data_IF_991422054159
#
_entry.id   IF_991422054159
#
_cell.length_a   1.000
_cell.length_b   1.000
_cell.length_c   1.000
_cell.angle_alpha   90.00
_cell.angle_beta   90.00
_cell.angle_gamma   90.00
#
_symmetry.space_group_name_H-M   'P 1'
#
loop_
_entity.id
_entity.type
_entity.pdbx_description
1 polymer ?
#
# COMPACT_ATOMS: atom_id res chain seq x y z
N UNK A 1 -15.76 14.71 23.60
CA UNK A 1 -16.79 14.29 22.55
C UNK A 1 -15.56 14.51 21.37
N UNK A 2 -15.04 13.23 20.73
CA UNK A 2 -14.22 13.61 19.96
C UNK A 2 -15.45 13.18 19.05
N UNK A 3 -15.14 14.07 18.03
CA UNK A 3 -15.99 13.71 16.46
C UNK A 3 -15.66 12.66 15.60
N UNK A 4 -16.93 11.74 15.54
CA UNK A 4 -16.98 11.47 14.71
C UNK A 4 -15.82 10.67 13.15
N UNK A 5 -14.80 9.98 13.51
CA UNK A 5 -13.73 10.07 12.74
C UNK A 5 -14.16 8.66 11.72
N UNK A 6 -14.66 9.29 10.81
CA UNK A 6 -15.24 8.24 9.59
C UNK A 6 -14.02 7.87 8.94
N UNK A 7 -13.49 6.71 9.79
CA UNK A 7 -12.44 5.96 8.82
C UNK A 7 -12.48 5.73 7.95
N UNK A 8 -12.20 5.81 6.85
CA UNK A 8 -12.25 5.60 5.73
C UNK A 8 -11.20 4.55 6.54
N UNK A 9 -12.13 2.87 5.49
CA UNK A 9 -11.01 2.09 5.84
C UNK A 9 -10.20 1.34 4.84
N UNK A 10 -9.17 2.50 4.22
CA UNK A 10 -8.22 2.44 3.57
C UNK A 10 -7.31 1.44 4.25
N UNK A 11 -7.14 0.34 3.96
CA UNK A 11 -6.89 -0.86 4.52
C UNK A 11 -5.38 -0.50 3.72
N UNK A 12 -3.78 -0.44 4.13
CA UNK A 12 -2.76 -0.48 3.94
C UNK A 12 -2.50 -1.63 3.45
N UNK A 13 -1.95 -1.44 2.08
CA UNK A 13 -1.75 -2.47 1.26
C UNK A 13 -0.91 -3.06 1.76
N UNK A 14 -0.66 -4.40 2.08
CA UNK A 14 -0.03 -5.05 3.11
C UNK A 14 0.78 -5.62 2.44
N UNK A 15 0.99 -5.61 0.96
CA UNK A 15 1.46 -6.02 -0.07
C UNK A 15 3.10 -5.10 0.20
N UNK A 16 3.06 -3.62 -0.03
CA UNK A 16 4.18 -2.55 0.20
C UNK A 16 3.90 -1.70 1.55
N UNK A 17 3.09 -2.99 2.45
CA UNK A 17 3.10 -1.99 3.85
C UNK A 17 2.64 -0.31 3.95
N UNK A 18 1.82 -0.41 2.91
CA UNK A 18 1.38 1.28 2.62
C UNK A 18 2.39 2.21 1.86
N UNK A 19 3.32 1.88 1.38
CA UNK A 19 4.42 2.19 0.44
C UNK A 19 4.16 2.54 -0.61
N UNK A 20 3.14 2.29 -1.44
CA UNK A 20 2.71 2.12 -3.15
C UNK A 20 3.98 1.44 -4.13
N UNK A 21 5.61 0.71 -3.21
CA UNK A 21 5.94 0.38 -4.22
C UNK A 21 6.40 -0.60 -3.31
N UNK A 22 7.79 -1.63 -3.83
CA UNK A 22 8.22 -2.22 -3.72
C UNK A 22 10.62 -1.76 -3.85
N UNK A 23 11.01 -2.01 -2.73
CA UNK A 23 12.57 -1.90 -2.75
C UNK A 23 13.14 -3.04 -2.80
N UNK A 24 13.82 -3.34 -4.48
CA UNK A 24 14.82 -4.57 -4.39
C UNK A 24 16.22 -3.89 -3.93
N UNK A 25 16.69 -4.51 -3.66
CA UNK A 25 17.83 -4.83 -2.92
C UNK A 25 18.76 -5.86 -3.48
N UNK A 26 20.31 -5.52 -3.73
CA UNK A 26 21.23 -6.32 -4.22
C UNK A 26 22.06 -7.25 -2.92
N UNK A 27 23.06 -7.95 -3.32
CA UNK A 27 23.44 -9.21 -2.21
C UNK A 27 24.06 -8.31 -1.01
N UNK A 28 24.53 -6.58 -1.60
CA UNK A 28 25.25 -6.25 -0.88
C UNK A 28 23.97 -5.40 -0.18
N UNK A 29 22.72 -4.98 -0.31
CA UNK A 29 22.41 -4.50 1.17
C UNK A 29 21.72 -2.95 0.19
N UNK A 30 22.30 -2.63 -0.73
CA UNK A 30 22.10 -1.22 -1.70
C UNK A 30 20.97 -1.58 -2.87
N UNK A 31 20.30 -0.38 -2.17
CA UNK A 31 19.18 -0.20 -3.08
C UNK A 31 19.31 -0.24 -4.94
N UNK A 32 19.01 -0.94 -5.55
CA UNK A 32 19.22 -1.09 -6.98
C UNK A 32 17.97 -0.68 -7.77
N UNK A 33 16.57 -0.81 -7.30
CA UNK A 33 15.39 -0.18 -7.73
C UNK A 33 14.43 0.13 -7.24
N UNK A 34 13.33 0.66 -7.45
CA UNK A 34 11.98 0.84 -6.72
C UNK A 34 11.11 0.24 -7.90
N UNK A 35 10.21 -0.58 -7.58
CA UNK A 35 8.81 -0.98 -8.48
C UNK A 35 7.82 -1.14 -8.22
N UNK A 36 6.74 -0.57 -9.01
CA UNK A 36 5.31 0.20 -8.48
C UNK A 36 4.69 -1.07 -8.10
N UNK A 37 3.74 -0.99 -6.53
CA UNK A 37 3.48 -2.48 -5.88
C UNK A 37 2.46 -2.72 -7.14
N UNK A 38 2.00 -3.83 -7.61
CA UNK A 38 1.34 -3.84 -8.07
C UNK A 38 -0.24 -4.27 -8.08
N UNK A 39 -0.09 -4.74 -6.58
CA UNK A 39 -1.63 -4.72 -6.13
C UNK A 39 -2.34 -3.43 -5.69
N UNK A 40 -1.40 -2.45 -4.93
CA UNK A 40 -2.51 -1.36 -5.14
C UNK A 40 -2.01 -0.01 -5.95
N UNK A 41 -1.51 -0.67 -7.42
CA UNK A 41 -1.05 0.41 -8.13
C UNK A 41 0.05 1.71 -7.93
N UNK A 42 0.53 1.55 -7.07
CA UNK A 42 1.42 2.75 -6.42
C UNK A 42 0.54 3.86 -5.40
N UNK A 43 -0.91 2.87 -5.43
CA UNK A 43 -1.46 4.01 -4.27
C UNK A 43 -1.12 3.80 -2.48
N UNK A 44 -0.20 2.75 -2.28
CA UNK A 44 -0.40 2.35 -0.85
C UNK A 44 -1.53 2.08 -0.31
N UNK A 45 -3.02 2.12 -0.79
CA UNK A 45 -3.96 1.38 -0.22
C UNK A 45 -4.76 0.46 -1.09
N UNK A 46 -5.42 -0.49 -0.55
CA UNK A 46 -6.36 -1.15 -1.18
C UNK A 46 -7.57 -0.71 -1.48
N UNK A 47 -8.19 -0.68 -2.86
CA UNK A 47 -9.57 0.00 -2.79
C UNK A 47 -10.29 -0.83 -1.81
N UNK A 48 -11.17 -0.07 -1.01
CA UNK A 48 -12.06 -0.87 0.04
C UNK A 48 -12.79 -2.15 -0.92
N UNK A 49 -13.19 -3.12 -0.50
CA UNK A 49 -13.85 -3.80 -1.30
C UNK A 49 -15.30 -4.13 -0.91
N UNK A 50 -15.94 -2.66 -1.68
CA UNK A 50 -17.04 -2.39 -1.66
C UNK A 50 -17.40 -2.61 -2.88
N UNK A 51 -18.19 -3.68 -3.29
CA UNK A 51 -18.40 -4.02 -4.55
C UNK A 51 -17.85 -4.79 -5.47
N UNK A 52 -18.16 -6.26 -5.55
CA UNK A 52 -19.01 -6.76 -6.66
C UNK A 52 -19.75 -8.16 -5.70
N UNK A 53 -20.83 -8.13 -6.41
CA UNK A 53 -21.89 -9.35 -5.93
C UNK A 53 -21.28 -10.47 -6.80
#
# INVERSE_FOLDING_TARGET
MVPNKTILHRLSCPHCEGKGYYVIRDCTGEIQREETCSFCRGTGVLPDKDEEE
#
